data_IF_763121458021
#
_entry.id   IF_763121458021
#
_cell.length_a   1.000
_cell.length_b   1.000
_cell.length_c   1.000
_cell.angle_alpha   90.00
_cell.angle_beta   90.00
_cell.angle_gamma   90.00
#
_symmetry.space_group_name_H-M   'P 1'
#
loop_
_entity.id
_entity.type
_entity.pdbx_description
1 polymer ?
#
# COMPACT_ATOMS: atom_id res chain seq x y z
N UNK A 1 2.88 -12.50 65.62
CA UNK A 1 1.74 -11.83 64.24
C UNK A 1 2.40 -11.22 63.36
N UNK A 2 2.86 -12.17 62.56
CA UNK A 2 3.36 -11.17 60.61
C UNK A 2 3.67 -12.63 60.03
N UNK A 3 2.68 -13.06 59.26
CA UNK A 3 2.65 -13.61 58.30
C UNK A 3 1.07 -13.84 57.27
N UNK A 4 0.83 -12.59 56.58
CA UNK A 4 -0.77 -13.13 56.14
C UNK A 4 -0.80 -11.93 54.82
N UNK A 5 0.33 -11.94 53.95
CA UNK A 5 -0.08 -11.27 52.90
C UNK A 5 0.64 -10.92 51.68
N UNK A 6 0.73 -12.34 51.49
CA UNK A 6 1.36 -12.55 49.55
C UNK A 6 0.69 -13.55 48.86
N UNK A 7 -0.64 -13.50 49.34
CA UNK A 7 -1.39 -14.77 48.51
C UNK A 7 -2.10 -14.25 47.59
N UNK A 8 -2.18 -12.70 47.20
CA UNK A 8 -3.63 -12.23 46.51
C UNK A 8 -2.83 -11.62 45.37
N UNK A 9 -1.86 -11.53 44.34
CA UNK A 9 -1.30 -11.63 43.22
C UNK A 9 -0.57 -12.29 41.87
N UNK A 10 -1.03 -13.07 42.22
CA UNK A 10 -0.89 -14.61 41.44
C UNK A 10 -1.99 -14.75 40.56
N UNK A 11 -3.19 -14.18 40.63
CA UNK A 11 -4.98 -14.38 39.79
C UNK A 11 -5.26 -13.27 38.74
N UNK A 12 -4.32 -12.58 38.06
CA UNK A 12 -4.73 -11.34 36.85
C UNK A 12 -3.97 -11.78 35.35
N UNK A 13 -2.74 -12.96 35.49
CA UNK A 13 -2.36 -13.52 34.14
C UNK A 13 -3.00 -14.27 33.14
N UNK A 14 -4.12 -14.86 33.37
CA UNK A 14 -4.86 -15.81 33.03
C UNK A 14 -5.85 -15.28 31.71
N UNK A 15 -6.15 -13.80 31.41
CA UNK A 15 -6.87 -12.83 30.11
C UNK A 15 -5.86 -13.46 29.19
N UNK A 16 -5.22 -14.75 28.47
CA UNK A 16 -5.04 -14.96 27.46
C UNK A 16 -6.16 -14.03 26.16
N UNK A 17 -5.39 -13.43 25.43
CA UNK A 17 -6.30 -12.69 24.50
C UNK A 17 -6.55 -13.66 23.44
N UNK A 18 -8.00 -13.76 23.76
CA UNK A 18 -8.68 -14.61 21.90
C UNK A 18 -7.91 -14.32 21.43
N UNK A 19 -7.18 -13.96 20.25
CA UNK A 19 -7.05 -13.82 19.11
C UNK A 19 -7.87 -14.41 18.21
N UNK A 20 -9.01 -13.95 17.91
CA UNK A 20 -9.93 -14.33 17.04
C UNK A 20 -9.03 -14.35 15.51
N UNK A 21 -8.64 -15.03 15.29
CA UNK A 21 -7.80 -15.49 13.98
C UNK A 21 -8.78 -15.61 13.33
N UNK A 22 -8.88 -14.21 12.08
CA UNK A 22 -10.07 -14.02 11.74
C UNK A 22 -9.56 -15.32 9.93
N UNK A 23 -10.67 -16.33 9.86
CA UNK A 23 -10.49 -17.14 9.05
C UNK A 23 -10.07 -16.87 7.48
N UNK A 24 -9.05 -16.98 7.04
CA UNK A 24 -8.02 -16.45 6.33
C UNK A 24 -9.11 -17.47 5.20
N UNK A 25 -9.15 -16.48 3.79
CA UNK A 25 -9.81 -17.11 2.65
C UNK A 25 -9.12 -17.92 2.31
N UNK A 26 -10.10 -19.38 1.87
CA UNK A 26 -10.32 -20.23 1.14
C UNK A 26 -9.03 -20.09 0.06
N UNK A 27 -8.26 -21.16 -0.10
CA UNK A 27 -7.18 -21.30 -1.40
C UNK A 27 -8.13 -21.20 -3.11
N UNK A 28 -8.38 -20.17 -3.44
CA UNK A 28 -9.55 -20.67 -4.54
C UNK A 28 -8.66 -22.17 -5.66
N UNK A 29 -7.16 -22.08 -4.99
CA UNK A 29 -6.62 -23.69 -5.93
C UNK A 29 -6.17 -23.89 -4.57
N UNK A 30 -5.50 -25.43 -4.27
CA UNK A 30 -5.22 -26.25 -3.67
C UNK A 30 -3.96 -26.04 -3.47
N UNK A 31 -2.65 -25.53 -2.46
CA UNK A 31 -1.89 -24.91 -2.16
C UNK A 31 -1.20 -23.47 -3.17
N UNK A 32 -1.93 -22.79 -3.67
CA UNK A 32 -1.66 -21.24 -4.28
C UNK A 32 -1.55 -20.55 -3.11
N UNK A 33 -2.17 -19.95 -1.82
CA UNK A 33 -2.04 -19.13 -1.18
C UNK A 33 -0.49 -19.61 -0.09
N UNK A 34 -0.22 -20.65 0.23
CA UNK A 34 1.53 -20.87 0.61
C UNK A 34 1.84 -20.73 -0.51
N UNK A 35 2.24 -21.11 -1.86
CA UNK A 35 3.06 -20.74 -2.47
C UNK A 35 2.84 -19.21 -2.89
N UNK A 36 1.85 -18.48 -2.75
CA UNK A 36 2.04 -17.01 -2.70
C UNK A 36 2.89 -16.28 -1.38
N UNK A 37 2.59 -16.90 -0.41
CA UNK A 37 3.48 -16.52 0.75
C UNK A 37 5.19 -16.77 0.99
N UNK A 38 5.32 -17.76 0.08
CA UNK A 38 6.56 -18.36 -0.39
C UNK A 38 7.23 -17.08 -1.05
N UNK A 39 6.78 -16.85 -2.34
CA UNK A 39 7.24 -15.84 -2.94
C UNK A 39 7.31 -14.65 -2.51
N UNK A 40 6.31 -14.26 -2.30
CA UNK A 40 6.44 -13.18 -1.20
C UNK A 40 7.37 -12.65 0.07
N UNK A 41 7.66 -13.58 0.76
CA UNK A 41 8.40 -14.38 1.49
C UNK A 41 10.26 -13.82 0.91
N UNK A 42 10.44 -14.48 0.32
CA UNK A 42 11.33 -14.58 -0.67
C UNK A 42 11.71 -13.28 -1.53
N UNK A 43 10.53 -12.41 -2.22
CA UNK A 43 11.01 -10.78 -2.47
C UNK A 43 11.36 -10.06 -1.67
N UNK A 44 10.61 -9.96 -0.21
CA UNK A 44 11.07 -9.05 0.50
C UNK A 44 12.11 -9.69 1.21
N UNK A 45 13.00 -10.77 1.41
CA UNK A 45 13.80 -11.18 1.66
C UNK A 45 14.98 -10.47 1.19
N UNK A 46 14.64 -10.69 -0.22
CA UNK A 46 16.06 -10.16 -0.97
C UNK A 46 16.03 -8.56 -1.30
N UNK A 47 15.22 -7.86 -1.17
CA UNK A 47 14.90 -6.44 -1.07
C UNK A 47 15.17 -6.35 0.40
N UNK A 48 15.18 -6.62 1.09
CA UNK A 48 15.83 -6.69 2.56
C UNK A 48 17.55 -6.66 2.43
N UNK A 49 17.91 -7.56 1.49
CA UNK A 49 19.29 -7.79 1.13
C UNK A 49 19.72 -6.49 0.07
N UNK A 50 18.96 -6.13 -1.03
CA UNK A 50 19.08 -5.09 -1.76
C UNK A 50 19.43 -3.98 -0.79
N UNK A 51 18.38 -3.43 -0.01
CA UNK A 51 18.38 -2.42 0.66
C UNK A 51 19.93 -2.07 1.59
N UNK A 52 20.54 -3.03 1.98
CA UNK A 52 21.62 -2.98 2.42
C UNK A 52 23.08 -3.23 1.80
N UNK A 53 22.91 -2.82 0.76
CA UNK A 53 24.00 -2.76 -0.60
C UNK A 53 23.73 -1.09 -1.31
N UNK A 54 22.16 -0.44 -1.00
CA UNK A 54 22.11 0.55 -1.51
C UNK A 54 20.78 0.58 -1.31
N UNK A 55 20.69 2.00 -0.48
CA UNK A 55 19.09 2.06 0.23
C UNK A 55 18.13 2.54 -1.15
N UNK A 56 16.89 1.59 -1.18
CA UNK A 56 15.95 1.54 -2.09
C UNK A 56 14.97 2.87 -2.66
N UNK A 57 15.52 3.90 -1.44
CA UNK A 57 15.30 4.99 -1.39
C UNK A 57 15.66 5.96 -2.34
N UNK A 58 17.27 5.40 -2.60
CA UNK A 58 18.10 6.26 -3.38
C UNK A 58 18.20 5.83 -5.37
N UNK A 59 17.49 4.83 -5.16
CA UNK A 59 17.39 4.48 -6.60
C UNK A 59 16.63 5.31 -7.27
N UNK A 60 16.92 5.37 -8.46
CA UNK A 60 16.31 6.29 -9.70
C UNK A 60 15.09 5.14 -9.93
N UNK A 61 13.81 5.68 -10.61
CA UNK A 61 12.95 4.55 -11.36
C UNK A 61 13.10 3.55 -11.27
N UNK A 62 14.11 3.98 -12.91
CA UNK A 62 14.69 2.69 -13.72
C UNK A 62 15.48 1.53 -12.98
N UNK A 63 16.31 2.42 -12.45
CA UNK A 63 17.11 0.99 -11.35
C UNK A 63 16.27 0.75 -10.72
N UNK A 64 14.79 1.46 -9.67
CA UNK A 64 13.81 0.54 -9.02
C UNK A 64 13.06 -0.49 -9.75
N UNK A 65 12.52 -0.07 -10.92
CA UNK A 65 12.19 -1.17 -11.85
C UNK A 65 12.74 -1.88 -11.86
N UNK A 66 14.21 -2.00 -12.53
CA UNK A 66 15.09 -3.06 -12.90
C UNK A 66 14.74 -4.22 -12.18
N UNK A 67 15.18 -3.43 -10.53
CA UNK A 67 15.47 -4.51 -9.02
C UNK A 67 14.29 -5.33 -9.20
N UNK A 68 13.35 -4.55 -9.14
CA UNK A 68 12.11 -4.85 -8.97
C UNK A 68 11.48 -6.31 -9.52
N UNK A 69 12.27 -6.05 -10.97
CA UNK A 69 11.77 -7.38 -11.68
C UNK A 69 12.57 -8.13 -11.93
N UNK A 70 13.96 -8.05 -11.56
CA UNK A 70 15.09 -9.32 -11.16
C UNK A 70 14.32 -9.76 -9.71
N UNK A 71 14.07 -9.47 -8.82
CA UNK A 71 14.08 -9.35 -7.29
C UNK A 71 12.50 -10.63 -7.77
N UNK A 72 11.63 -9.90 -8.52
CA UNK A 72 10.08 -11.01 -8.43
C UNK A 72 10.55 -11.94 -9.45
N UNK A 73 11.17 -12.05 -10.62
CA UNK A 73 11.82 -13.19 -11.61
C UNK A 73 12.65 -14.40 -11.07
N UNK A 74 13.57 -13.61 -10.08
CA UNK A 74 14.66 -14.54 -9.77
C UNK A 74 13.63 -15.57 -8.52
N UNK A 75 12.77 -14.50 -7.56
CA UNK A 75 11.95 -15.50 -6.68
C UNK A 75 11.23 -16.07 -7.02
N UNK A 76 10.08 -15.79 -7.75
CA UNK A 76 9.40 -16.71 -8.62
C UNK A 76 10.27 -18.20 -9.33
N UNK A 77 11.25 -17.75 -10.00
CA UNK A 77 12.19 -19.07 -10.49
C UNK A 77 12.60 -20.09 -9.04
N UNK A 78 12.94 -19.07 -7.47
CA UNK A 78 13.48 -20.12 -7.13
C UNK A 78 12.10 -21.09 -6.15
N UNK A 79 10.98 -20.83 -6.86
CA UNK A 79 10.25 -21.44 -6.24
C UNK A 79 9.17 -22.37 -7.79
N UNK A 80 9.67 -22.58 -8.66
CA UNK A 80 9.06 -22.99 -10.29
C UNK A 80 8.44 -24.11 -9.68
N UNK A 81 9.38 -25.51 -9.54
CA UNK A 81 8.96 -26.46 -8.98
C UNK A 81 7.42 -26.73 -7.96
N UNK A 82 7.50 -25.89 -6.98
CA UNK A 82 6.09 -25.60 -5.93
C UNK A 82 4.95 -25.22 -7.27
N UNK A 83 4.98 -24.49 -8.28
CA UNK A 83 4.09 -23.44 -9.27
C UNK A 83 4.05 -24.62 -10.13
N UNK A 84 4.90 -25.43 -10.49
CA UNK A 84 4.67 -26.47 -11.87
C UNK A 84 3.78 -27.89 -10.81
N UNK A 85 4.08 -27.78 -9.31
CA UNK A 85 3.09 -29.00 -8.68
C UNK A 85 1.62 -28.65 -8.67
N UNK A 86 1.59 -26.80 -8.49
CA UNK A 86 0.37 -26.68 -8.25
C UNK A 86 -0.58 -26.86 -9.13
N UNK A 87 0.25 -26.49 -10.57
CA UNK A 87 -0.22 -26.48 -11.49
C UNK A 87 -0.64 -27.72 -12.30
N UNK A 88 -0.18 -28.83 -12.27
CA UNK A 88 -0.65 -30.30 -12.18
C UNK A 88 -1.84 -30.73 -11.60
N UNK A 89 -1.83 -30.63 -9.95
CA UNK A 89 -2.54 -30.50 -9.07
C UNK A 89 -4.11 -30.59 -9.28
N UNK A 90 -4.04 -29.27 -9.93
CA UNK A 90 -5.31 -28.06 -10.45
C UNK A 90 -5.47 -28.57 -11.83
N UNK A 91 -4.95 -29.33 -11.92
CA UNK A 91 -5.35 -29.21 -13.77
C UNK A 91 -5.18 -27.98 -14.62
N UNK A 92 -4.24 -26.98 -14.13
CA UNK A 92 -4.32 -25.56 -15.05
C UNK A 92 -4.34 -25.69 -16.58
N UNK A 93 -5.32 -25.38 -17.37
CA UNK A 93 -5.47 -25.59 -18.79
C UNK A 93 -4.80 -24.25 -19.60
N UNK A 94 -4.91 -22.94 -18.50
CA UNK A 94 -4.21 -21.99 -19.18
C UNK A 94 -2.61 -21.61 -18.20
N UNK A 95 -1.62 -21.87 -18.15
CA UNK A 95 -0.27 -21.47 -17.99
C UNK A 95 -0.57 -19.73 -17.16
N UNK A 96 -0.67 -19.38 -18.37
CA UNK A 96 0.20 -17.61 -18.52
C UNK A 96 -1.02 -17.21 -17.68
N UNK A 97 -2.54 -17.37 -18.00
CA UNK A 97 -3.29 -16.56 -17.00
C UNK A 97 -3.23 -17.18 -15.56
N UNK A 98 -2.49 -18.26 -15.24
CA UNK A 98 -2.54 -18.90 -14.03
C UNK A 98 -1.06 -17.92 -13.25
N UNK A 99 -0.34 -17.80 -13.90
CA UNK A 99 0.91 -17.14 -13.80
C UNK A 99 0.70 -15.16 -13.27
N UNK A 100 -0.05 -14.82 -14.32
CA UNK A 100 -0.84 -13.38 -14.63
C UNK A 100 -1.61 -13.19 -13.01
N UNK A 101 -2.33 -14.58 -12.76
CA UNK A 101 -3.16 -14.34 -11.90
C UNK A 101 -2.27 -14.51 -10.72
N UNK A 102 -1.45 -15.32 -10.18
CA UNK A 102 -0.71 -15.62 -8.79
C UNK A 102 0.54 -14.29 -8.82
N UNK A 103 0.75 -14.12 -10.09
CA UNK A 103 1.68 -12.83 -10.10
C UNK A 103 1.08 -11.43 -9.44
N UNK A 104 -0.60 -11.33 -9.90
CA UNK A 104 -1.16 -9.81 -9.14
C UNK A 104 -1.05 -10.19 -8.03
N UNK A 105 -1.33 -11.44 -6.90
CA UNK A 105 -1.54 -11.84 -5.57
C UNK A 105 -0.77 -11.67 -4.97
N UNK A 106 0.68 -11.90 -5.30
CA UNK A 106 1.96 -11.37 -4.78
C UNK A 106 2.25 -10.71 -4.78
N UNK A 107 1.81 -9.75 -6.10
CA UNK A 107 2.22 -8.00 -5.79
C UNK A 107 1.49 -7.73 -4.64
N UNK A 108 0.03 -7.77 -4.47
CA UNK A 108 -0.82 -7.74 -3.27
C UNK A 108 -0.29 -7.74 -1.89
N UNK A 109 0.66 -9.31 -1.65
CA UNK A 109 0.43 -9.69 -0.16
C UNK A 109 2.09 -8.79 -0.02
N UNK A 110 3.19 -8.56 -1.25
CA UNK A 110 3.87 -7.84 -1.16
C UNK A 110 3.75 -5.72 -0.43
N UNK A 111 2.60 -5.63 -1.43
CA UNK A 111 2.31 -4.33 -0.76
C UNK A 111 1.44 -4.46 0.38
N UNK A 112 1.40 -5.30 1.31
CA UNK A 112 0.09 -5.25 2.17
C UNK A 112 1.48 -6.02 3.62
N UNK A 113 2.68 -6.62 3.21
CA UNK A 113 3.23 -7.32 4.00
C UNK A 113 4.99 -6.61 4.18
N UNK A 114 5.20 -5.99 3.01
CA UNK A 114 6.43 -5.64 2.64
C UNK A 114 6.51 -4.20 2.31
N UNK A 115 7.33 -3.44 3.68
CA UNK A 115 7.55 -2.14 3.50
C UNK A 115 8.47 -1.82 2.27
N UNK A 116 9.55 -2.18 2.46
CA UNK A 116 10.13 -1.88 0.98
C UNK A 116 9.84 -2.32 -0.14
N UNK A 117 8.93 -3.05 -0.59
CA UNK A 117 8.14 -3.29 -1.59
C UNK A 117 7.24 -2.12 -1.62
N UNK A 118 6.30 -1.75 -0.85
CA UNK A 118 5.38 -0.45 -0.92
C UNK A 118 5.68 0.98 -1.56
N UNK A 119 7.28 0.71 -0.78
CA UNK A 119 8.24 2.20 -1.37
C UNK A 119 8.66 1.77 -2.86
N UNK A 120 8.84 0.81 -2.98
CA UNK A 120 9.55 0.68 -4.37
C UNK A 120 8.14 0.44 -5.62
N UNK A 121 7.23 0.12 -5.30
CA UNK A 121 6.00 0.25 -5.82
C UNK A 121 5.64 1.62 -6.25
N UNK A 122 5.67 2.55 -5.01
CA UNK A 122 5.33 3.63 -4.85
C UNK A 122 6.21 4.31 -6.06
N UNK A 123 7.44 4.78 -6.05
CA UNK A 123 8.34 5.16 -6.81
C UNK A 123 8.32 4.71 -8.26
N UNK A 124 8.06 3.88 -8.53
CA UNK A 124 8.47 3.08 -9.62
C UNK A 124 6.91 3.56 -10.33
N UNK A 125 5.70 3.09 -9.78
CA UNK A 125 4.35 3.27 -10.34
C UNK A 125 4.18 5.38 -9.98
N UNK A 126 4.93 6.15 -9.56
CA UNK A 126 4.97 7.40 -10.19
C UNK A 126 5.51 7.98 -11.52
N UNK A 127 6.77 6.98 -11.59
CA UNK A 127 7.86 7.17 -12.77
C UNK A 127 6.53 6.96 -14.05
N UNK A 128 5.88 6.00 -14.16
CA UNK A 128 5.22 5.21 -14.93
C UNK A 128 4.22 5.89 -15.51
N UNK A 129 3.62 6.96 -14.72
CA UNK A 129 2.46 7.94 -15.31
C UNK A 129 3.00 8.89 -16.49
N UNK A 130 3.08 8.58 -17.38
CA UNK A 130 3.67 9.44 -18.47
C UNK A 130 3.22 10.81 -18.70
N UNK A 131 1.91 11.16 -18.74
CA UNK A 131 1.53 12.48 -18.64
C UNK A 131 1.64 12.94 -16.54
N UNK A 132 3.19 12.76 -15.71
CA UNK A 132 2.60 13.41 -14.53
C UNK A 132 2.88 15.02 -14.81
N UNK A 133 1.99 15.43 -13.67
CA UNK A 133 1.72 16.84 -13.71
C UNK A 133 3.23 17.29 -13.17
N UNK A 134 3.75 18.52 -13.80
CA UNK A 134 5.03 19.00 -12.42
C UNK A 134 4.27 20.07 -11.90
N UNK A 135 4.68 20.03 -10.22
CA UNK A 135 4.37 20.45 -9.41
C UNK A 135 5.18 21.89 -9.83
N UNK A 136 5.04 23.17 -9.67
CA UNK A 136 5.75 24.60 -9.99
C UNK A 136 6.58 24.69 -8.72
N UNK A 137 7.90 25.51 -8.36
CA UNK A 137 8.14 25.28 -7.27
C UNK A 137 7.57 26.46 -6.06
N UNK A 138 6.86 27.38 -6.75
CA UNK A 138 5.75 28.34 -6.23
C UNK A 138 4.26 27.68 -5.89
N UNK A 139 3.80 27.01 -6.82
CA UNK A 139 3.00 26.24 -6.15
C UNK A 139 3.13 24.82 -4.86
N UNK A 140 4.05 24.11 -5.32
CA UNK A 140 4.42 23.38 -3.57
C UNK A 140 4.18 23.77 -2.55
N UNK A 141 4.49 24.77 -2.12
CA UNK A 141 4.19 25.09 -0.82
C UNK A 141 2.41 25.03 -0.44
N UNK A 142 1.94 25.56 -1.54
CA UNK A 142 0.10 25.59 -1.35
C UNK A 142 -0.14 24.11 -1.31
N UNK A 143 0.22 23.27 -2.34
CA UNK A 143 -0.44 22.30 -2.37
C UNK A 143 0.58 21.15 -1.41
N UNK A 144 1.40 21.78 -0.32
CA UNK A 144 2.18 20.81 0.61
C UNK A 144 1.02 21.16 1.90
N UNK A 145 0.40 22.21 2.06
CA UNK A 145 -0.51 22.30 3.47
C UNK A 145 -1.96 21.30 3.00
N UNK A 146 -2.30 21.41 1.57
CA UNK A 146 -3.57 20.24 1.51
C UNK A 146 -2.71 18.66 1.62
N UNK A 147 -1.96 18.31 0.88
CA UNK A 147 -0.94 16.99 1.41
C UNK A 147 -1.15 16.54 2.94
N UNK A 148 -0.34 17.40 3.56
CA UNK A 148 0.24 17.41 4.90
C UNK A 148 -1.36 16.89 5.51
N UNK A 149 -2.49 18.02 5.46
CA UNK A 149 -3.87 17.55 6.05
C UNK A 149 -4.20 16.50 5.36
N UNK A 150 -4.29 16.12 4.43
CA UNK A 150 -4.85 14.89 3.92
C UNK A 150 -4.13 13.86 4.75
N UNK A 151 -2.94 13.59 4.88
CA UNK A 151 -2.25 12.61 5.29
C UNK A 151 -2.89 12.94 7.07
N UNK A 152 -2.53 13.74 7.38
CA UNK A 152 -3.15 14.20 9.26
C UNK A 152 -4.31 13.69 9.53
N UNK A 153 -5.48 13.69 8.31
CA UNK A 153 -6.77 13.37 8.41
C UNK A 153 -6.64 11.88 8.65
N UNK A 154 -5.99 11.17 7.58
CA UNK A 154 -5.83 9.55 7.04
C UNK A 154 -5.65 9.21 8.38
N UNK A 155 -4.29 9.80 9.07
CA UNK A 155 -3.91 9.30 10.33
C UNK A 155 -4.39 8.51 11.73
N UNK A 156 -5.46 10.24 11.25
CA UNK A 156 -6.29 10.27 12.66
C UNK A 156 -7.28 8.81 12.38
N UNK A 157 -7.98 9.11 10.92
CA UNK A 157 -8.79 7.66 10.76
C UNK A 157 -8.36 6.24 11.04
N UNK A 158 -7.18 6.39 10.61
CA UNK A 158 -6.52 5.23 11.07
C UNK A 158 -6.08 4.51 12.23
N UNK A 159 -6.12 5.51 13.13
CA UNK A 159 -5.80 5.21 14.35
C UNK A 159 -6.96 5.06 15.17
N UNK A 160 -7.98 5.13 14.92
CA UNK A 160 -9.74 4.80 15.44
C UNK A 160 -9.58 3.78 14.43
N UNK A 161 -9.06 3.24 13.42
CA UNK A 161 -9.40 1.84 12.88
C UNK A 161 -8.57 1.68 11.65
N UNK A 162 -7.87 0.56 11.38
CA UNK A 162 -6.93 0.45 10.34
C UNK A 162 -7.90 0.73 9.00
N UNK A 163 -7.21 1.65 8.38
CA UNK A 163 -7.65 1.69 6.86
C UNK A 163 -8.04 0.78 5.88
N UNK A 164 -6.78 -0.20 5.88
CA UNK A 164 -6.52 -1.46 5.32
C UNK A 164 -7.75 -2.59 5.96
N UNK A 165 -8.23 -2.15 7.02
CA UNK A 165 -9.49 -3.19 7.42
C UNK A 165 -10.43 -2.90 7.30
N UNK A 166 -11.05 -1.57 6.83
CA UNK A 166 -12.26 -1.39 6.81
C UNK A 166 -12.89 -1.77 5.27
N UNK A 167 -13.95 -2.14 4.97
CA UNK A 167 -14.59 -2.67 3.79
C UNK A 167 -14.08 -1.31 3.05
N UNK A 168 -14.42 -1.98 1.62
CA UNK A 168 -13.60 -0.76 0.48
C UNK A 168 -14.31 0.64 0.29
N UNK A 169 -15.55 0.35 0.45
CA UNK A 169 -16.98 1.03 0.49
C UNK A 169 -16.52 2.81 1.67
N UNK A 170 -16.65 1.77 2.42
CA UNK A 170 -15.70 2.62 3.86
C UNK A 170 -14.53 3.82 3.40
N UNK A 171 -13.53 2.65 2.90
CA UNK A 171 -12.14 3.15 2.50
C UNK A 171 -12.39 4.41 1.80
N UNK A 172 -13.02 4.40 0.71
CA UNK A 172 -13.04 5.59 -0.26
C UNK A 172 -13.23 6.74 0.16
N UNK A 173 -14.66 6.05 1.19
CA UNK A 173 -15.37 7.25 1.91
C UNK A 173 -14.62 8.23 2.77
N UNK A 174 -14.05 7.50 3.61
CA UNK A 174 -12.74 7.97 4.63
C UNK A 174 -11.65 8.70 3.62
N UNK A 175 -11.53 8.97 2.42
CA UNK A 175 -10.43 8.70 1.88
C UNK A 175 -10.69 10.63 1.00
N UNK A 176 -11.92 9.92 0.76
CA UNK A 176 -12.67 11.40 -0.28
C UNK A 176 -13.13 12.46 0.63
N UNK A 177 -13.70 12.17 2.01
CA UNK A 177 -13.89 13.15 3.08
C UNK A 177 -12.17 13.70 3.91
N UNK A 178 -10.98 12.98 3.78
CA UNK A 178 -9.63 13.46 3.94
C UNK A 178 -9.32 14.60 3.05
N UNK A 179 -10.22 13.95 1.42
CA UNK A 179 -9.54 15.15 0.42
C UNK A 179 -10.20 16.12 0.81
N UNK A 180 -11.71 16.09 0.62
CA UNK A 180 -12.57 17.32 0.53
C UNK A 180 -12.13 18.63 1.87
N UNK A 181 -12.01 17.70 2.95
CA UNK A 181 -11.88 18.13 4.11
C UNK A 181 -10.66 19.38 3.94
N UNK A 182 -9.35 18.50 4.07
CA UNK A 182 -8.16 19.14 3.66
C UNK A 182 -8.53 20.82 2.74
N UNK A 183 -9.41 20.09 1.09
CA UNK A 183 -9.25 21.07 0.31
C UNK A 183 -10.18 22.70 0.65
N UNK A 184 -11.15 22.00 1.60
CA UNK A 184 -11.78 23.34 2.11
C UNK A 184 -11.41 23.98 3.08
N UNK A 185 -10.91 23.55 4.09
CA UNK A 185 -9.42 24.03 5.12
C UNK A 185 -8.50 25.09 4.44
N UNK A 186 -8.08 24.54 3.40
CA UNK A 186 -6.97 25.09 2.54
C UNK A 186 -7.76 26.49 1.45
N UNK A 187 -8.84 26.19 1.10
CA UNK A 187 -9.24 26.67 0.07
C UNK A 187 -9.13 28.34 -0.27
N UNK A 188 -8.59 29.39 1.00
CA UNK A 188 -8.23 30.38 0.89
C UNK A 188 -7.02 30.56 0.27
N UNK A 189 -5.84 29.72 0.75
CA UNK A 189 -4.56 29.38 0.13
C UNK A 189 -4.56 29.24 -1.32
N UNK A 190 -5.27 28.30 -1.68
CA UNK A 190 -5.27 27.31 -3.43
C UNK A 190 -5.82 28.63 -4.06
N UNK A 191 -6.90 29.16 -3.68
CA UNK A 191 -7.67 30.24 -4.50
C UNK A 191 -7.27 31.76 -4.73
N UNK A 192 -6.64 31.56 -3.77
CA UNK A 192 -4.79 32.82 -3.64
C UNK A 192 -4.18 33.04 -4.84
N UNK A 193 -3.66 31.66 -5.12
CA UNK A 193 -2.54 31.04 -6.02
C UNK A 193 -3.52 30.47 -7.48
N UNK A 194 -4.53 29.65 -7.37
CA UNK A 194 -4.79 29.67 -8.53
C UNK A 194 -6.72 30.35 -9.13
N UNK A 195 -6.46 31.33 -8.43
CA UNK A 195 -7.77 31.77 -8.71
C UNK A 195 -9.12 31.04 -8.80
N UNK A 196 -10.54 31.89 -8.12
CA UNK A 196 -11.57 31.05 -7.78
C UNK A 196 -12.18 30.37 -8.98
N UNK A 197 -12.26 31.01 -10.11
CA UNK A 197 -12.91 30.46 -11.23
C UNK A 197 -11.72 29.38 -11.95
N UNK A 198 -10.60 28.75 -11.26
CA UNK A 198 -9.89 28.09 -11.50
C UNK A 198 -10.43 26.90 -11.03
N UNK A 199 -10.43 27.13 -9.68
CA UNK A 199 -11.19 26.22 -8.70
C UNK A 199 -12.63 25.53 -8.78
N UNK A 200 -13.11 26.33 -9.54
CA UNK A 200 -14.38 25.97 -10.05
C UNK A 200 -14.44 25.33 -11.12
N UNK A 201 -13.52 25.05 -11.98
CA UNK A 201 -12.79 24.33 -13.11
C UNK A 201 -12.72 22.76 -13.27
N UNK A 202 -13.02 21.84 -12.99
CA UNK A 202 -13.25 20.65 -12.93
C UNK A 202 -11.79 20.20 -13.49
N UNK A 203 -11.89 20.50 -15.08
CA UNK A 203 -10.33 19.69 -15.79
C UNK A 203 -9.40 20.42 -14.62
N UNK A 204 -9.64 21.60 -14.40
CA UNK A 204 -8.11 22.24 -13.78
C UNK A 204 -8.01 21.11 -12.31
N UNK A 205 -9.11 21.47 -11.31
CA UNK A 205 -9.32 20.94 -10.54
C UNK A 205 -8.72 19.11 -10.28
N UNK A 206 -9.27 18.45 -11.29
CA UNK A 206 -8.32 17.02 -11.48
C UNK A 206 -6.69 17.05 -11.34
N UNK A 207 -6.21 18.11 -12.31
CA UNK A 207 -4.71 18.40 -12.27
C UNK A 207 -4.62 19.00 -11.09
N UNK A 208 -5.08 19.83 -10.44
CA UNK A 208 -4.50 19.87 -9.10
C UNK A 208 -4.34 18.62 -8.27
N UNK A 209 -5.61 17.96 -8.05
CA UNK A 209 -5.62 16.88 -7.40
C UNK A 209 -4.38 15.81 -8.09
N UNK A 210 -4.43 15.84 -8.80
CA UNK A 210 -3.11 14.65 -9.33
C UNK A 210 -1.95 15.13 -8.91
N UNK A 211 -1.85 16.22 -8.90
CA UNK A 211 -0.27 16.89 -8.36
C UNK A 211 -0.56 16.54 -6.59
N UNK A 212 -1.60 16.86 -5.71
CA UNK A 212 -1.67 16.50 -4.72
C UNK A 212 -1.35 14.92 -4.91
N UNK A 213 -1.84 14.18 -5.35
CA UNK A 213 -1.39 12.81 -5.18
C UNK A 213 -0.31 12.37 -5.42
N UNK A 214 0.55 13.26 -6.24
CA UNK A 214 2.03 12.94 -6.65
C UNK A 214 2.51 13.13 -4.69
N UNK A 215 2.29 14.47 -4.50
CA UNK A 215 2.78 14.72 -2.71
C UNK A 215 2.51 14.13 -1.70
N UNK A 216 0.88 13.08 -1.96
CA UNK A 216 0.22 12.28 -1.23
C UNK A 216 1.08 11.01 -1.06
N UNK A 217 1.60 10.38 -2.54
CA UNK A 217 2.81 9.27 -2.90
C UNK A 217 3.88 9.26 -2.02
N UNK A 218 4.58 10.71 -1.90
CA UNK A 218 5.81 11.22 -1.06
C UNK A 218 5.10 11.01 0.77
N UNK A 219 4.27 11.49 0.74
CA UNK A 219 4.31 12.00 2.27
C UNK A 219 3.49 10.53 3.41
N UNK A 220 2.77 9.92 2.28
CA UNK A 220 1.80 8.78 3.24
C UNK A 220 1.70 7.92 1.92
N UNK A 221 2.04 7.21 1.36
CA UNK A 221 2.06 6.38 0.59
C UNK A 221 1.13 5.54 0.62
N UNK A 222 1.06 4.46 1.82
CA UNK A 222 0.59 3.73 1.99
C UNK A 222 -1.03 3.75 2.33
N UNK A 223 -1.79 5.05 2.17
CA UNK A 223 -3.26 5.76 1.87
C UNK A 223 -3.23 5.24 0.27
N UNK A 224 -2.73 6.05 -0.75
CA UNK A 224 -2.44 6.09 -2.00
C UNK A 224 -2.42 4.50 -2.36
N UNK A 225 -1.53 3.62 -1.87
CA UNK A 225 -1.50 1.83 -2.30
C UNK A 225 -2.79 0.77 -1.76
N UNK A 226 -3.25 1.36 -0.70
CA UNK A 226 -4.58 0.83 -0.41
C UNK A 226 -5.85 1.22 -1.45
N UNK A 227 -5.79 2.22 -2.06
CA UNK A 227 -6.44 2.89 -3.41
C UNK A 227 -6.71 2.25 -4.62
N UNK A 228 -5.09 1.89 -4.89
CA UNK A 228 -4.62 1.16 -5.60
C UNK A 228 -4.84 -0.53 -6.05
N UNK A 229 -4.85 -0.88 -4.46
CA UNK A 229 -5.04 -2.24 -4.25
C UNK A 229 -6.53 -2.71 -4.44
N UNK A 230 -7.68 -1.44 -4.19
CA UNK A 230 -8.81 -1.37 -4.11
C UNK A 230 -9.32 -1.56 -5.49
N UNK A 231 -8.65 -0.77 -6.47
CA UNK A 231 -9.14 -0.67 -8.00
C UNK A 231 -8.82 -1.89 -8.68
N UNK A 232 -7.90 -2.54 -8.15
CA UNK A 232 -7.07 -4.11 -8.64
C UNK A 232 -7.76 -5.01 -8.84
N UNK A 233 -8.33 -5.10 -7.02
CA UNK A 233 -9.34 -6.67 -6.65
C UNK A 233 -11.07 -6.15 -6.97
N UNK A 234 -10.99 -5.88 -8.10
CA UNK A 234 -12.55 -5.37 -8.33
C UNK A 234 -12.84 -6.04 -9.97
N UNK A 235 -11.79 -6.43 -10.60
CA UNK A 235 -11.82 -6.97 -12.29
C UNK A 235 -11.42 -8.57 -12.08
#
# INVERSE_FOLDING_TARGET
>A
MKTLSTLLLSALLLLSGRIYATPTAADTLKGQKLFIQHVSQSVCNKLNEEEKKKPLNKLSPEEGQALLTDVLQTSMQDHIDEMAAIMKANKVSKPRKFGEMVGREVVVVLLQNCPLSQQLFASVGVSAMKDKPTIAPEEKPVLMLVSAEICQRLDTENAKSAISSRPKTERKQVIENAMQGAMLKHLEALSNYYGLKQIQNNSHMETVGRKIGLLLADQCPNYLMQMGLDEVTEN
#
